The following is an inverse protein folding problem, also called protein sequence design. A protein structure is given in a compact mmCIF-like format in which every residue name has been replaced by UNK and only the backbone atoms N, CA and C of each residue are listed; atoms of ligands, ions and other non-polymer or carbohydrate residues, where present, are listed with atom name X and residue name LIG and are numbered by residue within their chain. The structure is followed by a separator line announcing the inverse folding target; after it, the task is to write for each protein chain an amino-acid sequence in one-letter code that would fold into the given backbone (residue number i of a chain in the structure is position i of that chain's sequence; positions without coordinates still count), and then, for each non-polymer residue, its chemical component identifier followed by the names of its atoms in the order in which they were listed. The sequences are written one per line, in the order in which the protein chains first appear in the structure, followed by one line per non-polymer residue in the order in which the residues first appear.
data_IF_028479460738
#
_entry.id   IF_028479460738
#
_cell.length_a   1.000
_cell.length_b   1.000
_cell.length_c   1.000
_cell.angle_alpha   90.00
_cell.angle_beta   90.00
_cell.angle_gamma   90.00
#
_symmetry.space_group_name_H-M   'P 1'
#
loop_
_entity.id
_entity.type
_entity.pdbx_description
1 polymer ?
#
# COMPACT_ATOMS: atom_id res chain seq x y z
N UNK A 1 29.80 10.53 -21.05
CA UNK A 1 28.30 10.43 -21.33
C UNK A 1 27.89 9.54 -20.72
N UNK A 2 27.25 9.62 -19.55
CA UNK A 2 27.17 9.02 -18.00
C UNK A 2 25.92 8.40 -18.96
N UNK A 3 25.73 6.92 -19.27
CA UNK A 3 24.90 5.79 -19.29
C UNK A 3 23.67 5.86 -18.32
N UNK A 4 22.29 6.23 -19.22
CA UNK A 4 21.03 6.31 -18.36
C UNK A 4 21.21 4.76 -17.45
N UNK A 5 20.69 4.89 -16.45
CA UNK A 5 20.30 3.92 -15.13
C UNK A 5 19.41 2.80 -15.92
N UNK A 6 19.75 1.86 -16.79
CA UNK A 6 18.86 0.75 -17.81
C UNK A 6 18.00 0.33 -16.41
N UNK A 7 16.59 0.45 -16.50
CA UNK A 7 15.70 -0.44 -15.80
C UNK A 7 15.47 -1.74 -16.00
N UNK A 8 15.75 -2.67 -15.17
CA UNK A 8 15.30 -3.85 -15.48
C UNK A 8 14.00 -3.90 -15.60
N UNK A 9 13.05 -3.43 -15.04
CA UNK A 9 11.65 -3.44 -14.52
C UNK A 9 10.98 -4.11 -16.18
N UNK A 10 10.98 -3.03 -17.02
CA UNK A 10 10.27 -4.24 -18.45
C UNK A 10 10.82 -5.44 -18.81
N UNK A 11 12.18 -5.51 -18.47
CA UNK A 11 12.59 -7.09 -18.80
C UNK A 11 12.01 -8.10 -17.53
N UNK A 12 12.06 -7.86 -16.48
CA UNK A 12 11.22 -7.93 -15.83
C UNK A 12 9.44 -8.58 -15.59
N UNK A 13 8.95 -7.88 -15.95
CA UNK A 13 7.94 -7.55 -16.55
C UNK A 13 7.63 -8.59 -17.20
N UNK A 14 7.66 -9.11 -18.45
CA UNK A 14 8.04 -9.71 -19.66
C UNK A 14 8.04 -11.04 -19.00
N UNK A 15 9.01 -11.39 -18.38
CA UNK A 15 9.87 -12.33 -17.48
C UNK A 15 8.55 -13.23 -16.63
N UNK A 16 8.37 -12.52 -15.95
CA UNK A 16 7.15 -12.79 -14.95
C UNK A 16 5.62 -12.93 -15.85
N UNK A 17 5.41 -12.02 -17.02
CA UNK A 17 4.52 -12.85 -17.94
C UNK A 17 4.42 -14.23 -18.35
N UNK A 18 5.72 -14.40 -18.96
CA UNK A 18 6.09 -16.08 -19.29
C UNK A 18 5.77 -17.19 -18.68
N UNK A 19 6.05 -16.67 -17.47
CA UNK A 19 6.03 -17.53 -15.99
C UNK A 19 4.65 -17.75 -15.75
N UNK A 20 3.88 -16.49 -15.25
CA UNK A 20 2.48 -17.00 -14.67
C UNK A 20 1.14 -15.99 -15.61
N UNK A 21 0.31 -16.80 -15.15
CA UNK A 21 -0.78 -16.53 -16.54
C UNK A 21 -2.05 -15.48 -15.65
N UNK A 22 -1.62 -14.88 -14.61
CA UNK A 22 -2.57 -13.82 -13.82
C UNK A 22 -1.97 -12.91 -13.18
N UNK A 23 -1.83 -11.48 -13.37
CA UNK A 23 -1.62 -11.00 -12.75
C UNK A 23 -3.08 -9.75 -11.47
N UNK A 24 -2.34 -9.14 -10.54
CA UNK A 24 -3.10 -8.31 -10.23
C UNK A 24 -2.42 -6.94 -9.25
N UNK A 25 -3.27 -6.06 -9.29
CA UNK A 25 -2.39 -4.68 -8.29
C UNK A 25 -1.79 -5.20 -7.12
N UNK A 26 -0.95 -4.99 -6.57
CA UNK A 26 -0.37 -5.29 -4.80
C UNK A 26 0.48 -3.33 -4.06
N UNK A 27 0.12 -3.72 -3.20
CA UNK A 27 1.42 -2.80 -1.90
C UNK A 27 1.57 -3.83 -1.19
N UNK A 28 2.86 -3.23 -1.39
CA UNK A 28 4.09 -4.16 -0.46
C UNK A 28 4.43 -3.59 0.75
N UNK A 29 4.38 -3.52 2.00
CA UNK A 29 5.05 -2.85 3.20
C UNK A 29 6.66 -3.97 3.68
N UNK A 30 7.71 -3.09 3.48
CA UNK A 30 8.69 -3.53 3.80
C UNK A 30 9.37 -3.20 5.13
N UNK A 31 9.63 -3.84 6.01
CA UNK A 31 10.59 -3.15 6.88
C UNK A 31 12.19 -3.95 7.20
N UNK A 32 13.19 -3.72 7.54
CA UNK A 32 14.24 -4.13 8.36
C UNK A 32 14.22 -4.38 9.74
N UNK A 33 14.47 -4.95 10.55
CA UNK A 33 15.15 -5.32 11.83
C UNK A 33 16.05 -5.29 11.92
N UNK A 34 16.98 -5.28 13.19
CA UNK A 34 18.28 -5.01 13.63
C UNK A 34 19.60 -6.43 13.03
N UNK A 35 19.81 -6.43 12.04
CA UNK A 35 20.19 -7.64 11.54
C UNK A 35 20.38 -7.72 9.73
N UNK A 36 19.73 -9.36 9.17
CA UNK A 36 19.42 -9.11 8.29
C UNK A 36 18.19 -9.72 8.29
N UNK A 37 17.06 -9.75 9.11
CA UNK A 37 16.02 -10.00 9.65
C UNK A 37 15.17 -8.88 8.28
N UNK A 38 14.31 -9.55 7.49
CA UNK A 38 13.46 -8.61 6.57
C UNK A 38 11.68 -8.87 7.01
N UNK A 39 11.05 -8.18 7.30
CA UNK A 39 9.56 -8.20 7.22
C UNK A 39 9.04 -7.36 6.59
N UNK A 40 7.83 -8.12 5.37
CA UNK A 40 7.21 -7.82 4.85
C UNK A 40 5.38 -8.49 5.00
N UNK A 41 4.68 -7.40 4.43
CA UNK A 41 3.12 -7.49 4.28
C UNK A 41 3.07 -7.61 3.19
N UNK A 42 1.76 -7.66 2.54
CA UNK A 42 1.78 -7.54 0.69
C UNK A 42 0.27 -7.40 0.67
N UNK A 43 -0.22 -6.20 0.50
CA UNK A 43 -2.00 -6.56 0.22
C UNK A 43 -2.37 -6.69 -1.52
N UNK A 44 -3.01 -7.62 -1.72
CA UNK A 44 -3.97 -8.21 -2.88
C UNK A 44 -5.26 -7.58 -3.25
N UNK A 45 -5.72 -6.27 -3.24
CA UNK A 45 -7.45 -5.68 -2.91
C UNK A 45 -7.73 -7.23 -3.90
N UNK A 46 -7.69 -7.47 -5.28
CA UNK A 46 -8.34 -7.49 -6.56
C UNK A 46 -8.67 -9.07 -6.05
N UNK A 47 -7.45 -9.79 -5.47
CA UNK A 47 -8.34 -10.90 -5.09
C UNK A 47 -8.52 -11.58 -3.65
N UNK A 48 -8.48 -10.25 -2.56
CA UNK A 48 -8.90 -10.40 -1.03
C UNK A 48 -7.87 -11.16 -0.68
N UNK A 49 -6.72 -10.93 -0.72
CA UNK A 49 -5.26 -11.47 0.00
C UNK A 49 -4.29 -10.74 0.40
N UNK A 50 -3.73 -10.68 1.65
CA UNK A 50 -3.03 -10.24 2.36
C UNK A 50 -1.76 -11.08 2.82
N UNK A 51 -0.82 -10.88 2.39
CA UNK A 51 1.06 -12.03 2.83
C UNK A 51 1.41 -11.07 3.40
N UNK A 52 1.38 -11.60 5.53
CA UNK A 52 2.16 -11.22 6.57
C UNK A 52 3.41 -11.86 6.64
N UNK A 53 4.25 -11.72 6.63
CA UNK A 53 5.89 -11.67 7.36
C UNK A 53 5.63 -11.16 8.46
N UNK A 54 6.28 -11.43 9.73
CA UNK A 54 6.20 -10.40 11.06
C UNK A 54 6.39 -8.92 10.69
N UNK A 55 5.85 -8.09 10.94
CA UNK A 55 5.30 -6.91 10.62
C UNK A 55 4.72 -5.70 11.39
N UNK A 56 5.49 -4.86 11.79
CA UNK A 56 5.10 -3.35 11.80
C UNK A 56 4.55 -2.58 10.77
N UNK A 57 3.76 -1.41 10.64
CA UNK A 57 3.67 -0.38 9.69
C UNK A 57 4.60 0.51 9.15
N UNK A 58 4.76 0.38 8.00
CA UNK A 58 5.68 1.43 7.61
C UNK A 58 5.34 1.65 6.19
N UNK A 59 5.97 2.54 4.60
CA UNK A 59 5.80 2.73 3.76
C UNK A 59 6.07 2.12 2.52
N UNK A 60 5.10 1.86 1.56
CA UNK A 60 4.36 0.66 0.82
C UNK A 60 4.42 1.17 -0.79
N UNK A 61 5.64 0.13 -1.36
CA UNK A 61 5.77 0.08 -2.97
C UNK A 61 4.27 -0.66 -3.31
N UNK A 62 4.26 0.22 -3.91
CA UNK A 62 2.80 -0.39 -5.15
C UNK A 62 3.05 -0.50 -6.77
N UNK A 63 2.95 -1.74 -6.80
CA UNK A 63 3.23 -3.05 -7.93
C UNK A 63 1.86 -3.73 -8.30
N UNK A 64 3.22 -5.10 -9.15
CA UNK A 64 2.00 -5.90 -9.76
C UNK A 64 2.40 -7.33 -8.81
N UNK A 65 1.72 -7.86 -8.47
CA UNK A 65 1.42 -9.45 -8.19
C UNK A 65 0.81 -10.12 -9.15
N UNK A 66 1.56 -11.52 -9.64
CA UNK A 66 1.85 -12.37 -10.32
C UNK A 66 2.02 -13.79 -10.31
N UNK A 67 1.17 -14.75 -10.62
CA UNK A 67 0.58 -15.65 -9.58
C UNK A 67 -0.24 -16.57 -10.74
N UNK A 68 -0.30 -18.07 -10.33
CA UNK A 68 -0.97 -18.79 -11.58
C UNK A 68 -2.31 -19.40 -11.16
N UNK A 69 -2.50 -19.57 -9.90
CA UNK A 69 -3.71 -20.01 -8.73
C UNK A 69 -4.02 -19.15 -7.98
N UNK A 70 -5.06 -18.52 -7.74
CA UNK A 70 -4.84 -17.60 -6.40
C UNK A 70 -5.45 -18.49 -5.27
N UNK A 71 -6.32 -19.95 -5.99
CA UNK A 71 -7.12 -20.23 -4.60
C UNK A 71 -5.56 -21.19 -4.07
N UNK A 72 -4.75 -22.20 -4.80
CA UNK A 72 -3.75 -22.93 -3.91
C UNK A 72 -2.71 -21.82 -3.92
N UNK A 73 -2.31 -21.49 -4.59
CA UNK A 73 -1.19 -20.05 -4.25
C UNK A 73 -1.15 -19.54 -3.05
N UNK A 74 -2.02 -19.34 -3.37
CA UNK A 74 -2.54 -18.19 -1.62
C UNK A 74 -2.63 -19.34 -0.44
N UNK A 75 -3.10 -20.46 -0.87
CA UNK A 75 -3.39 -21.53 0.51
C UNK A 75 -2.33 -22.03 0.98
N UNK A 76 -1.38 -22.06 0.83
CA UNK A 76 0.04 -22.94 1.15
C UNK A 76 0.67 -22.31 2.45
N UNK A 77 0.40 -23.29 3.71
CA UNK A 77 1.06 -21.96 4.95
C UNK A 77 2.92 -21.52 4.65
N UNK A 78 3.19 -21.07 5.71
CA UNK A 78 4.66 -20.73 6.32
C UNK A 78 5.40 -20.57 4.60
N UNK A 79 4.82 -20.10 3.77
CA UNK A 79 5.52 -19.46 2.35
C UNK A 79 7.24 -18.62 2.67
N UNK A 80 7.98 -19.45 1.77
CA UNK A 80 9.45 -18.53 2.53
C UNK A 80 8.96 -17.52 1.02
N UNK A 81 9.97 -16.31 1.31
CA UNK A 81 10.05 -15.25 0.57
C UNK A 81 11.22 -14.86 0.05
N UNK A 82 11.84 -14.53 -1.23
CA UNK A 82 12.80 -13.85 -1.17
C UNK A 82 13.06 -12.63 -2.12
N UNK A 83 13.13 -11.52 -0.96
CA UNK A 83 13.27 -9.95 -1.85
C UNK A 83 14.08 -9.87 -2.48
N UNK A 84 14.50 -8.80 -3.37
CA UNK A 84 15.76 -9.02 -4.09
C UNK A 84 15.42 -7.39 -4.88
N UNK A 85 16.66 -6.35 -5.26
CA UNK A 85 16.07 -4.99 -6.07
C UNK A 85 17.10 -4.89 -7.06
N UNK A 86 16.70 -4.88 -7.75
CA UNK A 86 17.50 -4.37 -9.30
C UNK A 86 17.43 -3.17 -9.91
N UNK A 87 18.65 -3.09 -10.45
CA UNK A 87 19.23 -1.62 -11.08
C UNK A 87 19.99 -1.12 -10.16
N UNK A 88 20.46 0.28 -10.64
CA UNK A 88 21.54 1.11 -9.89
C UNK A 88 20.51 2.51 -9.98
N UNK A 89 20.67 3.46 -9.14
CA UNK A 89 20.26 4.73 -9.10
C UNK A 89 19.09 5.40 -8.24
N UNK A 90 18.70 6.32 -8.56
CA UNK A 90 17.35 6.55 -8.22
C UNK A 90 16.08 6.24 -8.17
N UNK A 91 16.10 4.80 -8.85
CA UNK A 91 14.56 4.11 -9.60
C UNK A 91 15.25 2.71 -9.26
N UNK A 92 14.48 2.01 -8.44
CA UNK A 92 15.04 0.42 -8.24
C UNK A 92 13.79 -0.15 -8.38
N UNK A 93 14.20 -1.37 -9.17
CA UNK A 93 13.08 -2.02 -9.00
C UNK A 93 13.08 -3.54 -8.06
N UNK A 94 11.53 -3.36 -6.78
CA UNK A 94 11.66 -4.66 -6.28
C UNK A 94 10.83 -5.59 -6.55
N UNK A 95 11.80 -6.82 -6.31
CA UNK A 95 11.03 -8.40 -6.61
C UNK A 95 10.99 -8.98 -5.13
N UNK A 96 9.56 -9.19 -5.39
CA UNK A 96 9.62 -10.35 -3.83
C UNK A 96 9.17 -11.85 -4.33
N UNK A 97 9.70 -12.99 -4.41
CA UNK A 97 9.61 -14.08 -4.77
C UNK A 97 8.69 -15.03 -3.62
N UNK A 98 7.57 -15.58 -4.04
CA UNK A 98 7.16 -16.49 -2.68
C UNK A 98 7.08 -18.18 -3.64
N UNK A 99 7.70 -18.64 -2.63
CA UNK A 99 7.92 -20.19 -2.63
C UNK A 99 7.41 -20.88 -2.04
N UNK A 100 7.25 -22.43 -2.30
CA UNK A 100 6.48 -23.49 -1.67
C UNK A 100 7.58 -23.56 -0.40
N UNK A 101 6.94 -23.70 1.12
CA UNK A 101 8.07 -24.03 2.37
C UNK A 101 8.88 -25.20 1.88
N UNK A 102 8.37 -26.41 1.12
CA UNK A 102 9.23 -27.45 1.18
C UNK A 102 10.76 -27.97 -0.02
N UNK A 103 10.17 -26.72 -0.68
CA UNK A 103 11.07 -26.44 -1.96
C UNK A 103 12.12 -26.01 -1.81
N UNK A 104 13.29 -26.15 -1.01
CA UNK A 104 14.28 -24.78 -0.96
C UNK A 104 14.35 -23.75 -1.83
N UNK A 105 13.43 -23.04 -2.31
CA UNK A 105 13.47 -21.57 -2.93
C UNK A 105 13.34 -22.45 -4.95
N UNK A 106 12.91 -23.50 -5.06
CA UNK A 106 12.88 -24.51 -6.58
C UNK A 106 11.27 -24.01 -7.12
N UNK A 107 10.32 -24.19 -6.14
CA UNK A 107 9.22 -24.40 -6.75
C UNK A 107 8.32 -22.95 -5.92
N UNK A 108 8.42 -21.57 -7.15
CA UNK A 108 8.02 -20.47 -7.14
C UNK A 108 6.44 -20.14 -7.34
N UNK A 109 6.01 -19.40 -6.46
CA UNK A 109 4.34 -19.60 -6.27
C UNK A 109 3.89 -18.76 -6.93
N UNK A 110 4.40 -17.76 -6.89
CA UNK A 110 3.77 -16.02 -7.09
C UNK A 110 4.92 -15.42 -6.79
N UNK A 111 4.92 -14.24 -7.49
CA UNK A 111 5.96 -13.45 -7.87
C UNK A 111 5.52 -11.69 -7.35
N UNK A 112 5.64 -10.83 -6.54
CA UNK A 112 5.19 -8.99 -6.88
C UNK A 112 6.52 -8.73 -6.99
N UNK A 113 6.31 -8.01 -8.17
CA UNK A 113 7.55 -6.76 -9.04
C UNK A 113 6.91 -4.70 -8.57
N UNK A 114 7.62 -4.51 -8.27
CA UNK A 114 7.36 -2.80 -7.88
C UNK A 114 8.24 -2.06 -8.26
N UNK A 115 7.99 -1.00 -9.25
CA UNK A 115 9.14 -0.24 -9.82
C UNK A 115 9.25 1.47 -8.84
N UNK A 116 10.13 1.60 -7.68
CA UNK A 116 10.21 2.69 -6.48
C UNK A 116 11.65 3.68 -6.99
N UNK A 117 11.05 4.55 -6.50
CA UNK A 117 12.16 6.05 -6.57
C UNK A 117 12.34 5.55 -5.16
N UNK A 118 13.86 5.27 -5.16
CA UNK A 118 14.48 4.82 -3.76
C UNK A 118 15.34 6.33 -3.01
N UNK A 119 14.87 7.17 -3.28
CA UNK A 119 14.94 8.99 -2.57
C UNK A 119 13.99 8.98 -1.98
N UNK A 120 12.69 8.60 -2.51
CA UNK A 120 11.09 9.15 -1.82
C UNK A 120 11.03 7.93 -0.70
N UNK A 121 11.65 6.67 -1.14
CA UNK A 121 11.33 5.14 -0.49
C UNK A 121 12.53 4.90 0.03
N UNK A 122 12.89 4.38 1.44
CA UNK A 122 13.99 3.79 1.91
C UNK A 122 13.77 2.55 1.86
N UNK A 123 14.48 2.35 0.70
CA UNK A 123 14.33 0.72 0.49
C UNK A 123 15.69 -0.03 0.42
N UNK A 124 15.41 -0.87 1.13
CA UNK A 124 16.88 -1.67 0.94
C UNK A 124 17.42 -1.96 -0.14
N UNK A 125 18.90 -1.57 -0.88
CA UNK A 125 19.36 -1.93 -1.75
C UNK A 125 20.05 -3.76 -1.76
N UNK A 126 19.56 -5.16 -2.39
CA UNK A 126 20.63 -6.23 -1.68
C UNK A 126 19.32 -6.94 -1.78
N UNK A 127 19.34 -7.88 -0.97
CA UNK A 127 18.59 -9.36 -0.74
C UNK A 127 18.33 -9.58 0.69
N UNK A 128 17.23 -10.42 0.45
CA UNK A 128 16.36 -10.79 1.71
C UNK A 128 15.34 -11.95 1.88
N UNK A 129 15.50 -12.61 2.62
CA UNK A 129 14.87 -13.78 3.21
C UNK A 129 13.73 -13.69 4.49
N UNK A 130 12.75 -14.73 4.20
CA UNK A 130 12.00 -14.84 5.27
C UNK A 130 10.71 -15.89 5.10
N UNK A 131 9.79 -15.96 6.81
CA UNK A 131 8.85 -17.22 5.78
C UNK A 131 7.51 -15.83 6.39
N UNK A 132 6.42 -16.18 6.01
CA UNK A 132 4.65 -15.94 6.47
C UNK A 132 4.11 -16.62 5.59
N UNK A 133 2.72 -15.99 5.74
CA UNK A 133 1.48 -16.63 5.62
C UNK A 133 0.63 -16.14 5.07
N UNK A 134 0.03 -16.31 3.75
CA UNK A 134 -1.31 -15.82 3.12
C UNK A 134 -2.44 -16.11 4.08
N UNK A 135 -3.48 -14.21 4.26
CA UNK A 135 -4.64 -14.61 4.95
C UNK A 135 -4.90 -13.82 3.81
N UNK A 136 -6.89 -14.07 4.48
CA UNK A 136 -8.03 -13.36 3.51
C UNK A 136 -7.75 -12.19 4.36
N UNK A 137 -8.05 -11.20 3.00
CA UNK A 137 -8.01 -9.96 3.00
C UNK A 137 -9.30 -9.56 2.88
N UNK A 138 -9.80 -9.10 4.41
CA UNK A 138 -11.31 -8.93 4.00
C UNK A 138 -11.41 -7.19 4.61
N UNK A 139 -11.20 -6.56 3.71
CA UNK A 139 -11.76 -5.33 3.44
C UNK A 139 -12.45 -4.77 2.41
N UNK A 140 -13.60 -3.53 2.27
CA UNK A 140 -14.13 -3.20 1.84
C UNK A 140 -13.31 -2.22 0.79
N UNK A 141 -13.83 -2.25 -0.28
CA UNK A 141 -12.89 -0.72 -1.08
C UNK A 141 -14.13 0.09 -1.32
N UNK A 142 -13.77 1.59 -1.54
CA UNK A 142 -14.67 2.41 -2.46
C UNK A 142 -13.66 3.47 -3.24
N UNK A 143 -14.26 3.56 -4.00
CA UNK A 143 -13.46 5.05 -4.80
C UNK A 143 -13.61 6.38 -4.57
N UNK A 144 -12.70 7.12 -3.62
CA UNK A 144 -12.65 8.43 -3.33
C UNK A 144 -11.82 9.32 -4.00
N UNK A 145 -12.49 10.66 -3.71
CA UNK A 145 -12.23 11.87 -4.46
C UNK A 145 -11.55 12.89 -3.18
N UNK A 146 -10.35 13.15 -3.32
CA UNK A 146 -9.50 14.73 -2.75
C UNK A 146 -10.56 15.55 -3.14
N UNK A 147 -10.38 16.55 -2.49
CA UNK A 147 -10.79 17.69 -2.66
C UNK A 147 -10.32 18.73 -1.81
N UNK A 148 -9.10 19.52 -2.53
CA UNK A 148 -9.14 20.95 -1.26
C UNK A 148 -8.95 22.00 -2.59
N UNK A 149 -10.06 22.94 -2.01
CA UNK A 149 -10.00 24.65 -2.37
C UNK A 149 -8.80 25.32 -2.11
N UNK A 150 -8.18 25.90 -2.83
CA UNK A 150 -7.37 27.06 -2.97
C UNK A 150 -7.10 27.53 -1.59
N UNK A 151 -6.13 28.00 -1.46
CA UNK A 151 -5.68 28.39 0.21
C UNK A 151 -6.16 28.00 1.65
N UNK A 152 -6.52 26.83 1.52
CA UNK A 152 -7.82 25.85 2.57
C UNK A 152 -6.14 24.77 3.07
N UNK A 153 -6.46 24.70 4.32
CA UNK A 153 -5.55 23.51 4.62
C UNK A 153 -6.32 22.42 4.79
N UNK A 154 -7.38 22.34 4.73
CA UNK A 154 -8.46 21.07 4.81
C UNK A 154 -8.19 20.74 3.82
N UNK A 155 -8.40 19.36 3.42
CA UNK A 155 -8.37 18.44 2.81
C UNK A 155 -9.77 17.37 2.92
N UNK A 156 -10.61 17.18 2.14
CA UNK A 156 -11.65 16.30 2.10
C UNK A 156 -11.47 15.14 1.40
N UNK A 157 -12.16 13.73 2.04
CA UNK A 157 -11.85 12.79 0.95
C UNK A 157 -13.37 12.25 1.26
N UNK A 158 -13.92 12.58 -0.30
CA UNK A 158 -15.74 12.20 -0.75
C UNK A 158 -15.37 10.78 -0.77
N UNK A 159 -16.36 9.69 -0.43
CA UNK A 159 -16.68 8.48 -0.99
C UNK A 159 -18.53 8.16 -1.06
N UNK A 160 -18.47 8.91 -2.64
CA UNK A 160 -20.07 9.06 -2.93
C UNK A 160 -20.53 7.58 -2.94
N UNK A 161 -20.00 6.15 -2.88
CA UNK A 161 -20.61 5.25 -2.68
C UNK A 161 -20.82 4.82 -1.57
N UNK A 162 -20.45 5.23 -0.28
CA UNK A 162 -20.25 5.03 1.00
C UNK A 162 -20.89 6.05 1.79
N UNK A 163 -21.86 7.31 0.70
CA UNK A 163 -22.16 8.08 1.55
C UNK A 163 -21.73 8.95 2.47
N UNK A 164 -20.33 9.06 2.81
CA UNK A 164 -19.64 9.64 3.71
C UNK A 164 -18.49 10.77 3.00
N UNK A 165 -18.27 11.55 3.74
CA UNK A 165 -17.13 12.03 3.71
C UNK A 165 -15.96 12.20 4.68
N UNK A 166 -14.69 12.05 4.74
CA UNK A 166 -14.16 13.37 6.15
C UNK A 166 -13.00 13.89 5.50
N UNK A 167 -12.94 14.84 6.73
CA UNK A 167 -11.95 15.69 6.70
C UNK A 167 -11.12 15.84 7.64
N UNK A 168 -9.45 16.72 7.57
CA UNK A 168 -8.71 16.97 8.44
C UNK A 168 -7.79 18.43 8.00
N UNK A 169 -7.09 18.85 8.91
CA UNK A 169 -6.19 19.99 8.22
C UNK A 169 -4.72 19.12 7.58
N UNK A 170 -4.46 19.81 7.05
CA UNK A 170 -3.11 19.54 6.59
C UNK A 170 -1.84 20.46 6.38
N UNK A 171 -0.72 20.48 6.39
CA UNK A 171 -0.09 21.97 6.13
C UNK A 171 0.27 22.37 4.68
N UNK A 172 -0.22 21.84 3.48
CA UNK A 172 -0.20 22.69 2.27
C UNK A 172 -1.35 23.20 1.92
N UNK A 173 -1.46 24.13 0.68
CA UNK A 173 -2.58 24.81 0.37
C UNK A 173 -2.79 25.06 -0.80
N UNK A 174 -1.97 24.27 -1.82
CA UNK A 174 -2.56 24.07 -2.71
C UNK A 174 -3.42 23.16 -3.12
N UNK A 175 -4.39 23.71 -4.40
CA UNK A 175 -5.77 22.79 -4.42
C UNK A 175 -5.72 21.93 -4.70
N UNK A 176 -6.12 20.65 -4.46
CA UNK A 176 -6.18 19.55 -5.17
C UNK A 176 -7.83 19.25 -5.31
N UNK A 177 -7.93 19.13 -6.89
CA UNK A 177 -9.12 18.42 -7.73
C UNK A 177 -9.15 17.38 -8.42
N UNK A 178 -9.71 16.63 -9.00
CA UNK A 178 -9.96 15.03 -9.69
C UNK A 178 -8.18 13.96 -9.77
N UNK A 179 -8.18 13.70 -8.99
CA UNK A 179 -6.81 13.12 -8.90
C UNK A 179 -7.83 11.82 -7.90
N UNK A 180 -8.45 10.72 -7.95
CA UNK A 180 -9.30 10.16 -7.52
C UNK A 180 -8.36 9.15 -6.99
N UNK A 181 -9.30 8.06 -6.33
CA UNK A 181 -8.22 6.92 -5.90
C UNK A 181 -9.35 5.77 -5.54
N UNK A 182 -8.90 4.75 -4.66
CA UNK A 182 -8.95 3.30 -3.84
C UNK A 182 -8.86 3.94 -2.01
N UNK A 183 -9.85 3.87 -2.06
CA UNK A 183 -10.26 3.49 -0.15
C UNK A 183 -10.43 2.13 0.54
N UNK A 184 -9.46 1.62 0.82
CA UNK A 184 -9.24 0.38 1.70
C UNK A 184 -9.83 0.51 2.73
N UNK A 185 -10.62 -0.40 3.74
CA UNK A 185 -11.12 -0.50 4.98
C UNK A 185 -11.49 -1.58 5.22
N UNK A 186 -11.34 -1.55 6.91
CA UNK A 186 -11.90 -3.17 6.96
C UNK A 186 -13.56 -3.56 7.86
N UNK A 187 -13.82 -1.93 8.22
CA UNK A 187 -15.00 -1.99 8.75
C UNK A 187 -16.17 -0.94 8.46
N UNK A 188 -16.72 -0.57 8.06
CA UNK A 188 -17.62 0.51 7.86
C UNK A 188 -18.01 1.61 8.95
N UNK A 189 -18.27 0.53 10.12
CA UNK A 189 -19.01 1.38 11.37
C UNK A 189 -17.42 1.83 11.73
N UNK A 190 -16.57 1.45 11.44
CA UNK A 190 -15.07 2.49 11.82
C UNK A 190 -14.63 3.52 11.53
N UNK A 191 -15.86 3.91 10.03
CA UNK A 191 -15.26 5.02 9.68
C UNK A 191 -16.32 6.29 10.86
N UNK A 192 -16.04 7.04 11.46
CA UNK A 192 -16.30 8.03 12.16
C UNK A 192 -15.08 8.32 13.35
N UNK A 193 -15.89 9.85 13.98
CA UNK A 193 -14.85 10.35 14.78
C UNK A 193 -13.65 9.78 15.75
N UNK A 194 -14.13 8.57 16.40
CA UNK A 194 -14.15 7.97 17.36
C UNK A 194 -14.59 6.86 16.98
N UNK A 195 -13.20 5.61 17.84
CA UNK A 195 -13.93 4.50 18.21
C UNK A 195 -13.60 4.36 19.89
N UNK A 196 -14.93 4.18 20.62
CA UNK A 196 -15.05 4.51 22.25
C UNK A 196 -14.93 5.89 22.21
N UNK A 197 -13.59 5.95 23.15
CA UNK A 197 -13.07 7.00 23.59
C UNK A 197 -12.25 8.01 22.48
N UNK A 198 -11.51 7.46 21.88
CA UNK A 198 -10.24 7.26 21.52
C UNK A 198 -10.27 8.18 19.57
N UNK A 199 -10.06 9.13 19.50
CA UNK A 199 -9.92 9.66 18.09
C UNK A 199 -9.18 8.63 17.15
N UNK A 200 -9.98 9.00 15.66
CA UNK A 200 -9.42 8.59 14.78
C UNK A 200 -8.39 9.61 14.27
N UNK A 201 -7.53 9.29 14.01
CA UNK A 201 -6.53 10.47 12.97
C UNK A 201 -6.28 9.83 11.87
N UNK A 202 -5.82 11.24 11.11
CA UNK A 202 -5.02 10.84 9.77
C UNK A 202 -3.58 10.88 9.43
N UNK A 203 -2.96 10.14 9.02
CA UNK A 203 -1.27 10.49 8.55
C UNK A 203 -1.52 9.81 7.46
N UNK A 204 -0.38 10.70 6.68
CA UNK A 204 -0.23 11.20 5.14
C UNK A 204 1.14 10.95 4.30
N UNK A 205 1.42 10.46 3.22
CA UNK A 205 2.84 10.68 2.74
C UNK A 205 2.20 11.40 1.64
N UNK A 206 2.85 11.11 0.54
CA UNK A 206 2.78 11.80 -0.86
C UNK A 206 1.85 10.76 -1.58
N UNK A 207 2.12 9.85 -1.45
CA UNK A 207 1.28 8.05 -2.26
C UNK A 207 0.01 7.80 -1.03
N UNK A 208 0.03 8.19 0.20
CA UNK A 208 -0.88 7.46 0.42
C UNK A 208 -1.23 8.48 1.79
N UNK A 209 -3.03 8.16 2.20
CA UNK A 209 -3.75 8.52 3.62
C UNK A 209 -4.21 7.27 4.54
N UNK A 210 -3.48 7.25 5.63
CA UNK A 210 -3.82 6.13 6.43
C UNK A 210 -4.80 6.73 7.49
N UNK A 211 -5.83 6.11 8.10
CA UNK A 211 -6.65 6.56 8.96
C UNK A 211 -6.37 5.62 10.20
N UNK A 212 -5.98 5.92 11.33
CA UNK A 212 -5.81 4.92 12.30
C UNK A 212 -6.35 5.42 13.95
N UNK A 213 -6.24 4.77 15.22
CA UNK A 213 -7.09 4.94 16.05
C UNK A 213 -5.69 5.44 16.95
N UNK A 214 -6.11 6.66 17.65
CA UNK A 214 -4.98 7.55 18.65
C UNK A 214 -4.54 6.33 19.64
N UNK A 215 -3.16 6.16 19.73
CA UNK A 215 -2.53 5.32 20.95
C UNK A 215 -2.40 4.36 19.96
N UNK A 216 -2.86 3.72 19.25
CA UNK A 216 -2.35 2.63 18.35
C UNK A 216 -2.69 2.89 17.30
N UNK A 217 -1.29 3.24 16.48
CA UNK A 217 -0.63 3.53 15.35
C UNK A 217 -0.88 2.03 13.97
N UNK A 218 -0.49 1.05 14.52
CA UNK A 218 -0.79 -0.19 14.06
C UNK A 218 -2.11 -0.46 13.99
N UNK A 219 -3.05 -0.18 14.43
CA UNK A 219 -4.79 -0.36 14.48
C UNK A 219 -5.49 0.68 12.88
N UNK A 220 -4.85 0.33 11.65
CA UNK A 220 -5.41 1.35 11.00
C UNK A 220 -6.52 0.74 10.61
N UNK A 221 -7.84 1.88 10.19
CA UNK A 221 -8.85 1.36 10.00
C UNK A 221 -9.53 2.06 8.48
N UNK A 222 -8.50 2.32 7.95
CA UNK A 222 -8.56 2.43 5.91
C UNK A 222 -7.05 2.91 5.49
N UNK A 223 -7.05 2.73 4.28
CA UNK A 223 -6.11 3.43 4.08
C UNK A 223 -7.04 4.45 2.53
N UNK A 224 -6.31 5.84 2.32
CA UNK A 224 -6.48 6.16 1.14
C UNK A 224 -5.38 5.86 -0.12
N UNK A 225 -5.62 5.26 -1.42
CA UNK A 225 -4.58 5.47 -2.19
C UNK A 225 -4.91 6.62 -3.52
N UNK A 226 -4.29 7.43 -3.52
CA UNK A 226 -4.21 8.22 -4.46
C UNK A 226 -3.92 7.58 -6.29
N UNK A 227 -4.92 7.69 -7.28
CA UNK A 227 -3.91 7.10 -8.40
C UNK A 227 -2.44 8.14 -8.87
N UNK A 228 -2.59 8.85 -8.44
CA UNK A 228 -1.32 9.96 -8.67
C UNK A 228 -0.65 10.41 -7.61
N UNK A 229 0.40 11.30 -6.91
CA UNK A 229 1.21 11.78 -5.91
C UNK A 229 0.34 13.22 -5.82
N UNK A 230 -0.82 13.38 -4.17
CA UNK A 230 -1.86 14.36 -4.41
C UNK A 230 -1.00 15.68 -3.47
N UNK A 231 0.49 15.93 -3.11
CA UNK A 231 1.15 16.94 -2.92
C UNK A 231 0.52 17.50 -1.30
N UNK A 232 -0.10 16.79 -0.56
CA UNK A 232 -0.27 17.09 0.42
C UNK A 232 0.93 17.78 1.25
N UNK A 233 2.10 17.49 1.23
CA UNK A 233 2.94 18.24 2.25
C UNK A 233 3.74 16.94 3.18
N UNK A 234 4.81 16.68 3.66
CA UNK A 234 4.94 16.10 4.42
C UNK A 234 4.65 15.70 6.11
N UNK A 235 4.04 15.04 6.33
CA UNK A 235 3.35 15.42 8.06
C UNK A 235 4.44 15.15 8.91
N UNK A 236 4.43 16.51 10.19
CA UNK A 236 4.98 16.34 10.69
C UNK A 236 3.89 15.50 12.36
N UNK A 237 3.20 15.52 12.66
CA UNK A 237 2.26 15.29 12.94
C UNK A 237 0.65 14.54 12.86
N UNK A 238 -0.47 13.63 13.05
CA UNK A 238 -1.32 12.75 12.89
C UNK A 238 -2.45 13.93 12.92
N UNK A 239 -3.35 14.27 12.12
CA UNK A 239 -4.51 14.87 11.91
C UNK A 239 -5.89 14.36 12.59
N UNK A 240 -6.38 14.89 13.59
CA UNK A 240 -7.60 14.53 13.97
C UNK A 240 -8.63 14.67 12.76
N UNK A 241 -9.35 13.51 12.28
CA UNK A 241 -10.67 13.30 11.20
C UNK A 241 -11.81 13.74 11.92
N UNK A 242 -12.39 14.04 10.74
CA UNK A 242 -13.76 14.38 11.19
C UNK A 242 -14.77 14.12 9.64
N UNK A 243 -15.63 12.61 10.46
CA UNK A 243 -16.16 11.78 9.43
C UNK A 243 -17.65 12.41 9.61
N UNK A 244 -18.60 12.86 8.23
CA UNK A 244 -20.09 12.85 7.99
C UNK A 244 -20.76 12.57 7.45
N UNK A 245 -21.99 12.07 7.18
CA UNK A 245 -23.10 12.08 5.79
C UNK A 245 -22.57 12.98 4.48
N UNK A 246 -22.58 11.98 3.55
CA UNK A 246 -21.95 12.56 1.74
C UNK A 246 -23.31 12.68 1.33
N UNK A 247 -24.03 13.85 1.29
CA UNK A 247 -25.47 13.32 0.07
C UNK A 247 -24.85 14.14 -1.55
N UNK A 248 -24.98 13.55 -2.33
CA UNK A 248 -24.45 13.84 -3.86
C UNK A 248 -25.46 14.68 -4.03
N UNK A 249 -26.79 14.82 -3.73
CA UNK A 249 -28.07 15.76 -4.26
C UNK A 249 -28.11 16.85 -3.32
N UNK A 250 -27.68 17.55 -2.60
CA UNK A 250 -27.42 18.49 -1.62
C UNK A 250 -26.42 19.62 -2.11
N UNK A 251 -25.53 19.50 -3.68
CA UNK A 251 -25.00 19.76 -3.88
C UNK A 251 -25.60 20.46 -5.52
#
# INVERSE_FOLDING_TARGET
MAQAPQSEYPGLLMEASTIFSNQCSGHAQIHQEQGEEMKISLQAPDIMKQFMGDVQIGKDPAGLLFYNNAQLDFSIPDQQFKYMTHGTGPTVTIQIDFYHPDSDGEHLLSRFLARVDSQNYPVRVGEGKGTGNWVDFRAGTAQALPIRAEGRTRLYLQFPALKKYVFFETIDESPISNTGGVFIFKDYSAMQDKIGDEAILASWTDDRIEFFIEGHPDNIVGCFYPHAPIGIGKMEKASPTTWKPFDPEDN
#
